data_IF_406692280368
#
_entry.id   IF_406692280368
#
_cell.length_a   1.000
_cell.length_b   1.000
_cell.length_c   1.000
_cell.angle_alpha   90.00
_cell.angle_beta   90.00
_cell.angle_gamma   90.00
#
_symmetry.space_group_name_H-M   'P 1'
#
loop_
_entity.id
_entity.type
_entity.pdbx_description
1 polymer ?
#
# COMPACT_ATOMS: atom_id res chain seq x y z
N UNK A 1 11.95 3.73 -22.16
CA UNK A 1 13.16 3.41 -21.60
C UNK A 1 13.52 3.66 -20.09
N UNK A 2 13.20 4.61 -18.99
CA UNK A 2 12.70 4.86 -18.12
C UNK A 2 12.45 4.27 -16.92
N UNK A 3 10.77 3.55 -17.08
CA UNK A 3 10.10 2.29 -16.81
C UNK A 3 10.35 0.91 -17.33
N UNK A 4 11.12 1.13 -17.93
CA UNK A 4 11.56 -0.20 -18.19
C UNK A 4 12.69 -0.67 -17.30
N UNK A 5 13.86 0.28 -16.98
CA UNK A 5 14.70 -0.15 -16.40
C UNK A 5 14.46 -0.03 -14.99
N UNK A 6 13.16 0.99 -14.45
CA UNK A 6 12.34 0.58 -13.09
C UNK A 6 11.69 -0.60 -12.71
N UNK A 7 11.43 -1.27 -13.79
CA UNK A 7 10.90 -2.73 -13.95
C UNK A 7 11.42 -3.95 -13.94
N UNK A 8 12.94 -3.80 -14.51
CA UNK A 8 13.76 -4.77 -15.04
C UNK A 8 14.76 -4.42 -12.92
N UNK A 9 14.92 -3.21 -12.47
CA UNK A 9 15.57 -2.77 -11.13
C UNK A 9 14.94 -4.01 -10.17
N UNK A 10 13.54 -3.55 -10.20
CA UNK A 10 12.34 -4.73 -9.19
C UNK A 10 12.25 -5.83 -9.42
N UNK A 11 12.23 -6.38 -10.51
CA UNK A 11 12.78 -8.21 -10.86
C UNK A 11 13.72 -8.34 -10.39
N UNK A 12 15.02 -7.36 -10.45
CA UNK A 12 16.20 -8.21 -10.13
C UNK A 12 16.32 -7.73 -8.53
N UNK A 13 15.51 -7.23 -7.39
CA UNK A 13 15.59 -7.28 -6.53
C UNK A 13 14.75 -8.90 -6.32
N UNK A 14 13.13 -9.04 -6.36
CA UNK A 14 12.68 -9.97 -6.06
C UNK A 14 13.21 -11.01 -6.25
N UNK A 15 14.24 -11.51 -7.38
CA UNK A 15 15.21 -12.76 -7.96
C UNK A 15 16.24 -12.43 -7.16
N UNK A 16 16.77 -11.50 -6.36
CA UNK A 16 18.07 -10.75 -5.26
C UNK A 16 17.16 -12.14 -4.31
N UNK A 17 16.02 -11.67 -3.36
CA UNK A 17 15.16 -12.20 -2.30
C UNK A 17 14.89 -13.43 -2.18
N UNK A 18 14.27 -13.80 -3.75
CA UNK A 18 14.29 -15.56 -3.89
C UNK A 18 15.66 -16.59 -3.62
N UNK A 19 16.30 -15.90 -4.64
CA UNK A 19 17.49 -16.39 -4.31
C UNK A 19 18.44 -16.58 -2.73
N UNK A 20 18.62 -15.39 -1.87
CA UNK A 20 18.69 -15.17 -0.46
C UNK A 20 17.67 -16.18 -0.22
N UNK A 21 16.46 -16.62 0.28
CA UNK A 21 16.13 -17.76 0.49
C UNK A 21 16.28 -19.26 0.11
N UNK A 22 16.89 -18.94 -1.10
CA UNK A 22 17.26 -20.26 -1.40
C UNK A 22 18.68 -20.97 -0.94
N UNK A 23 19.35 -20.24 -1.06
CA UNK A 23 21.02 -19.45 0.00
C UNK A 23 21.13 -20.08 1.40
N UNK A 24 20.26 -18.90 1.98
CA UNK A 24 19.82 -18.56 3.20
C UNK A 24 19.14 -19.33 4.34
N UNK A 25 19.50 -19.54 5.89
CA UNK A 25 18.54 -19.65 6.49
C UNK A 25 17.49 -18.86 7.19
N UNK A 26 17.23 -17.66 6.23
CA UNK A 26 16.54 -16.83 6.09
C UNK A 26 14.64 -17.10 5.76
N UNK A 27 14.42 -17.34 7.05
CA UNK A 27 12.61 -18.03 7.62
C UNK A 27 11.60 -16.85 7.04
N UNK A 28 11.07 -16.78 6.03
CA UNK A 28 9.82 -16.30 6.29
C UNK A 28 8.98 -16.51 6.93
N UNK A 29 8.77 -15.00 7.60
CA UNK A 29 7.49 -15.44 8.87
C UNK A 29 6.50 -16.46 8.29
N UNK A 30 5.70 -16.90 8.63
CA UNK A 30 4.48 -18.40 8.01
C UNK A 30 3.44 -17.24 8.15
N UNK A 31 3.15 -16.42 8.66
CA UNK A 31 1.56 -15.66 8.54
C UNK A 31 1.69 -14.14 8.02
N UNK A 32 3.44 -14.17 7.01
CA UNK A 32 3.24 -13.08 5.91
C UNK A 32 2.18 -12.75 5.19
N UNK A 33 1.61 -13.95 4.57
CA UNK A 33 0.46 -13.74 3.82
C UNK A 33 -0.79 -12.69 4.73
N UNK A 34 -0.72 -12.72 5.93
CA UNK A 34 -1.73 -11.98 6.85
C UNK A 34 -2.01 -10.90 6.48
N UNK A 35 -0.49 -10.05 6.27
CA UNK A 35 -0.04 -8.60 6.07
C UNK A 35 -1.37 -8.51 4.51
N UNK A 36 -1.27 -9.09 3.63
CA UNK A 36 -2.07 -8.52 2.75
C UNK A 36 -3.38 -8.93 3.17
N UNK A 37 -3.79 -9.46 4.67
CA UNK A 37 -5.38 -9.23 5.09
C UNK A 37 -5.58 -8.08 5.82
N UNK A 38 -4.22 -7.35 6.31
CA UNK A 38 -4.33 -6.54 7.45
C UNK A 38 -4.93 -5.15 6.62
N UNK A 39 -5.92 -4.10 7.12
CA UNK A 39 -6.19 -3.03 6.16
C UNK A 39 -5.20 -1.71 6.58
N UNK A 40 -4.43 -1.92 7.93
CA UNK A 40 -3.45 -0.90 7.64
C UNK A 40 -2.20 -1.26 6.26
N UNK A 41 -2.30 -2.34 5.99
CA UNK A 41 -0.93 -3.04 4.68
C UNK A 41 -2.02 -1.92 3.07
N UNK A 42 -3.08 -2.14 3.56
CA UNK A 42 -4.29 -1.60 2.04
C UNK A 42 -4.24 -0.45 2.15
N UNK A 43 -4.30 0.32 3.30
CA UNK A 43 -4.60 1.57 3.77
C UNK A 43 -3.38 2.66 3.28
N UNK A 44 -2.10 2.36 3.95
CA UNK A 44 -1.19 2.22 3.50
C UNK A 44 -0.74 2.23 2.29
N UNK A 45 -0.69 1.63 1.76
CA UNK A 45 -0.35 0.68 0.22
C UNK A 45 -0.86 2.02 -1.29
N UNK A 46 -2.52 1.87 -0.82
CA UNK A 46 -3.15 2.72 -1.73
C UNK A 46 -2.74 4.22 -1.05
N UNK A 47 -2.69 4.28 -0.05
CA UNK A 47 -1.99 6.31 -0.08
C UNK A 47 -0.86 6.45 -0.45
N UNK A 48 0.00 5.64 -0.23
CA UNK A 48 0.79 5.57 -1.24
C UNK A 48 1.12 5.95 -2.72
N UNK A 49 0.25 4.97 -3.29
CA UNK A 49 -0.07 4.44 -4.69
C UNK A 49 -0.39 5.68 -5.39
N UNK A 50 -1.71 6.20 -4.55
CA UNK A 50 -2.58 7.28 -4.54
C UNK A 50 -1.01 8.63 -4.89
N UNK A 51 -0.57 8.91 -3.94
CA UNK A 51 0.07 9.68 -4.04
C UNK A 51 1.41 9.64 -5.02
N UNK A 52 1.53 8.94 -5.59
CA UNK A 52 2.14 8.52 -6.22
C UNK A 52 1.70 9.07 -7.76
N UNK A 53 0.57 8.56 -7.76
CA UNK A 53 -0.24 8.50 -9.38
C UNK A 53 -0.64 9.96 -9.50
N UNK A 54 -0.81 10.91 -8.74
CA UNK A 54 -0.81 12.26 -8.39
C UNK A 54 0.07 12.70 -9.15
N UNK A 55 1.81 12.61 -8.84
CA UNK A 55 2.59 12.70 -9.21
C UNK A 55 3.32 12.92 -10.79
N UNK A 56 2.72 11.33 -11.31
CA UNK A 56 2.68 10.39 -12.29
C UNK A 56 1.29 11.03 -13.53
N UNK A 57 0.40 11.37 -12.92
CA UNK A 57 -0.09 11.74 -14.01
C UNK A 57 -1.32 12.88 -13.15
N UNK A 58 -0.68 13.92 -14.01
CA UNK A 58 -1.51 15.35 -12.71
C UNK A 58 -3.01 15.29 -13.84
N UNK A 59 -2.62 15.12 -15.30
CA UNK A 59 -3.76 15.44 -15.92
C UNK A 59 -5.62 14.45 -15.78
N UNK A 60 -4.94 13.07 -15.38
CA UNK A 60 -6.37 11.95 -14.75
C UNK A 60 -6.90 12.99 -13.84
N UNK A 61 -6.31 13.39 -12.58
CA UNK A 61 -6.88 14.09 -11.65
C UNK A 61 -7.61 15.70 -11.56
N UNK A 62 -7.03 16.53 -12.66
CA UNK A 62 -7.82 17.37 -13.15
C UNK A 62 -9.16 17.15 -14.03
N UNK A 63 -9.31 16.03 -14.75
CA UNK A 63 -10.49 15.18 -15.51
C UNK A 63 -11.13 14.74 -14.33
N UNK A 64 -10.72 14.32 -13.39
CA UNK A 64 -11.42 13.77 -12.33
C UNK A 64 -11.95 15.12 -11.72
N UNK A 65 -11.19 16.16 -10.77
CA UNK A 65 -11.75 17.14 -10.68
C UNK A 65 -13.13 17.72 -11.11
N UNK A 66 -12.74 17.83 -12.72
CA UNK A 66 -13.63 18.57 -13.77
C UNK A 66 -15.09 17.78 -13.70
N UNK A 67 -15.10 16.87 -13.16
CA UNK A 67 -16.28 16.30 -13.34
C UNK A 67 -16.54 15.87 -11.80
N UNK A 68 -16.36 16.55 -10.77
CA UNK A 68 -17.21 16.98 -9.74
C UNK A 68 -18.46 17.95 -9.56
N UNK A 69 -19.56 17.44 -9.13
CA UNK A 69 -20.62 18.41 -9.07
C UNK A 69 -19.96 19.79 -8.30
N UNK A 70 -20.61 21.08 -8.67
CA UNK A 70 -19.84 22.25 -7.53
C UNK A 70 -19.76 21.98 -5.98
N UNK A 71 -21.27 21.48 -5.92
CA UNK A 71 -21.90 21.45 -4.61
C UNK A 71 -20.51 20.87 -3.46
N UNK A 72 -19.59 19.65 -4.52
CA UNK A 72 -18.71 19.18 -3.62
C UNK A 72 -17.77 19.80 -4.22
N UNK A 73 -17.16 20.86 -4.90
CA UNK A 73 -16.15 21.76 -4.78
C UNK A 73 -16.23 22.48 -3.61
N UNK A 74 -16.90 23.23 -3.48
CA UNK A 74 -17.00 24.31 -2.49
C UNK A 74 -16.36 23.93 -1.00
N UNK A 75 -16.66 22.39 -1.28
CA UNK A 75 -16.43 21.80 0.45
C UNK A 75 -15.49 21.67 0.61
N UNK A 76 -14.59 21.31 -0.63
CA UNK A 76 -12.88 20.57 -0.86
C UNK A 76 -12.29 21.41 -1.01
N UNK A 77 -10.96 21.65 -0.29
CA UNK A 77 -9.91 22.71 -0.23
C UNK A 77 -9.22 22.59 -1.34
N UNK A 78 -8.19 23.69 -1.61
CA UNK A 78 -7.44 24.08 -2.85
C UNK A 78 -6.44 22.50 -3.03
N UNK A 79 -6.05 21.74 -2.13
CA UNK A 79 -5.00 21.07 -2.42
C UNK A 79 -5.42 19.47 -1.61
N UNK A 80 -6.78 19.21 -1.90
CA UNK A 80 -7.58 17.99 -1.54
C UNK A 80 -6.57 16.93 -2.04
N UNK A 81 -6.19 16.71 -3.25
CA UNK A 81 -5.42 15.63 -3.74
C UNK A 81 -4.38 15.32 -2.93
N UNK A 82 -3.55 16.13 -2.59
CA UNK A 82 -2.23 15.43 -1.51
C UNK A 82 -2.47 15.46 -0.39
N UNK A 83 -3.62 15.79 0.37
CA UNK A 83 -4.28 15.76 1.78
C UNK A 83 -5.06 14.01 1.30
N UNK A 84 -5.55 13.76 0.53
CA UNK A 84 -6.15 12.09 0.37
C UNK A 84 -4.62 11.45 0.59
N UNK A 85 -3.72 11.55 0.25
CA UNK A 85 -2.58 10.23 0.51
C UNK A 85 -2.07 10.41 1.67
N UNK A 86 -2.21 11.60 2.25
CA UNK A 86 -1.34 11.92 3.88
C UNK A 86 -2.36 11.18 4.80
N UNK A 87 -3.98 11.26 4.37
CA UNK A 87 -5.09 11.18 4.86
C UNK A 87 -5.11 9.41 5.19
N UNK A 88 -5.02 8.86 4.26
CA UNK A 88 -5.24 7.15 4.28
C UNK A 88 -3.40 7.23 4.51
N UNK A 89 -2.09 7.38 4.90
CA UNK A 89 -0.84 6.81 5.32
C UNK A 89 -1.46 7.07 7.13
N UNK A 90 -1.82 8.38 7.37
CA UNK A 90 -2.33 8.45 8.68
C UNK A 90 -3.36 7.72 8.85
N UNK A 91 -4.37 6.99 8.40
CA UNK A 91 -5.13 5.91 8.22
C UNK A 91 -5.13 4.68 8.89
N UNK A 92 -3.49 4.27 7.54
CA UNK A 92 -2.84 3.11 8.11
C UNK A 92 -2.32 3.05 9.17
N UNK A 93 -1.36 4.00 9.61
CA UNK A 93 -1.01 4.37 11.05
C UNK A 93 -2.39 3.65 11.80
N UNK A 94 -3.05 4.47 12.42
CA UNK A 94 -4.27 4.18 12.99
C UNK A 94 -5.16 2.80 13.24
N UNK A 95 -4.81 2.68 12.08
CA UNK A 95 -5.62 0.97 11.44
C UNK A 95 -4.51 -0.03 12.62
N UNK A 96 -3.51 -0.05 12.74
CA UNK A 96 -2.74 -0.64 13.05
C UNK A 96 -2.89 -0.88 14.65
N UNK A 97 -3.88 -0.13 15.24
CA UNK A 97 -4.28 0.25 16.49
C UNK A 97 -5.41 -0.98 16.96
N UNK A 98 -6.12 -0.88 15.60
CA UNK A 98 -7.38 -1.77 15.62
C UNK A 98 -7.16 -3.20 15.59
N UNK A 99 -7.12 -3.87 16.68
CA UNK A 99 -7.38 -4.97 17.02
C UNK A 99 -8.04 -5.97 16.19
N UNK A 100 -7.39 -6.78 14.86
CA UNK A 100 -7.96 -7.43 14.40
C UNK A 100 -8.30 -9.15 14.45
N UNK A 101 -8.97 -9.31 15.57
CA UNK A 101 -9.13 -10.35 16.45
C UNK A 101 -8.91 -12.00 15.59
N UNK A 102 -9.55 -11.76 14.00
CA UNK A 102 -9.28 -13.23 13.31
C UNK A 102 -8.22 -12.95 12.65
N UNK A 103 -7.51 -12.10 12.43
CA UNK A 103 -5.94 -12.50 12.04
C UNK A 103 -4.76 -12.74 13.04
N UNK A 104 -5.04 -12.21 14.28
CA UNK A 104 -4.44 -13.12 15.55
C UNK A 104 -4.66 -14.07 15.60
N UNK A 105 -5.91 -14.70 15.55
CA UNK A 105 -6.35 -16.31 15.97
C UNK A 105 -5.28 -17.04 14.98
N UNK A 106 -5.70 -16.47 13.16
CA UNK A 106 -5.10 -17.27 11.85
C UNK A 106 -3.30 -17.54 11.94
N UNK A 107 -2.74 -16.25 12.65
CA UNK A 107 -1.64 -15.98 13.24
C UNK A 107 -0.87 -16.92 14.42
N UNK A 108 -1.56 -17.28 15.17
CA UNK A 108 -1.83 -18.10 15.96
C UNK A 108 -1.91 -19.85 15.70
N UNK A 109 -2.40 -20.04 14.99
CA UNK A 109 -2.89 -21.39 14.31
C UNK A 109 -1.58 -21.28 13.10
N UNK A 110 -0.80 -20.82 12.55
CA UNK A 110 -0.18 -20.68 11.54
C UNK A 110 1.53 -20.98 12.57
N UNK A 111 1.52 -20.10 13.77
CA UNK A 111 2.80 -20.45 14.30
C UNK A 111 2.63 -22.02 14.89
N UNK A 112 1.79 -22.44 15.60
CA UNK A 112 1.52 -23.74 16.04
C UNK A 112 1.37 -24.96 15.19
N UNK A 113 1.56 -24.55 13.78
CA UNK A 113 1.77 -25.94 12.62
C UNK A 113 3.43 -25.84 12.67
N UNK A 114 3.73 -26.93 12.83
CA UNK A 114 5.39 -27.37 12.68
C UNK A 114 5.96 -27.07 11.45
#
# INVERSE_FOLDING_TARGET
MTFLIWLLIVLAIIIGVLLIRKYTNLEFVAHAKLLFKAWSVWLGSAGAALSAAMQLIPDAALTGWNMLPPDIKSFLPPNYLSIIGSFLMVMAVLAQFIRQRKLLNQKQQLDAQP
#
